data_IF_912408539476
#
_entry.id   IF_912408539476
#
_cell.length_a   1.000
_cell.length_b   1.000
_cell.length_c   1.000
_cell.angle_alpha   90.00
_cell.angle_beta   90.00
_cell.angle_gamma   90.00
#
_symmetry.space_group_name_H-M   'P 1'
#
loop_
_entity.id
_entity.type
_entity.pdbx_description
1 polymer ?
#
# COMPACT_ATOMS: atom_id res chain seq x y z
N UNK A 1 -13.92 7.58 14.85
CA UNK A 1 -12.85 8.36 14.53
C UNK A 1 -13.32 9.45 15.53
N UNK A 2 -12.71 10.64 16.32
CA UNK A 2 -13.01 12.12 17.02
C UNK A 2 -13.39 13.17 15.68
N UNK A 3 -13.71 13.86 16.62
CA UNK A 3 -14.01 15.11 15.65
C UNK A 3 -13.01 16.09 15.82
N UNK A 4 -12.84 16.85 14.64
CA UNK A 4 -11.75 17.84 15.10
C UNK A 4 -11.97 18.92 15.99
N UNK A 5 -13.05 19.03 17.33
CA UNK A 5 -13.25 19.58 18.29
C UNK A 5 -12.48 18.69 19.24
N UNK A 6 -12.99 17.31 19.08
CA UNK A 6 -12.09 16.58 20.14
C UNK A 6 -10.68 16.50 20.16
N UNK A 7 -10.27 16.76 19.13
CA UNK A 7 -8.60 17.02 18.57
C UNK A 7 -7.88 18.07 19.29
N UNK A 8 -8.82 18.91 19.12
CA UNK A 8 -8.44 20.49 19.80
C UNK A 8 -8.00 20.55 20.77
N UNK A 9 -9.61 20.00 21.93
CA UNK A 9 -9.25 20.33 23.18
C UNK A 9 -8.68 18.80 23.94
N UNK A 10 -7.76 17.76 22.80
CA UNK A 10 -7.10 16.97 23.07
C UNK A 10 -5.65 16.98 23.53
N UNK A 11 -5.10 16.57 24.44
CA UNK A 11 -3.52 16.31 24.73
C UNK A 11 -3.13 15.88 23.01
N UNK A 12 -1.81 17.05 22.58
CA UNK A 12 -1.03 17.00 21.87
C UNK A 12 0.14 16.13 22.44
N UNK A 13 0.63 15.47 21.31
CA UNK A 13 1.78 14.10 21.96
C UNK A 13 2.93 15.20 21.34
N UNK A 14 4.28 13.68 21.25
CA UNK A 14 5.63 14.39 20.45
C UNK A 14 5.72 14.86 19.21
N UNK A 15 4.88 14.52 18.31
CA UNK A 15 4.22 14.89 17.02
C UNK A 15 3.42 15.39 17.09
N UNK A 16 2.90 16.36 15.69
CA UNK A 16 1.82 17.46 15.54
C UNK A 16 0.62 16.63 15.18
N UNK A 17 0.96 15.96 14.55
CA UNK A 17 -0.42 14.46 14.15
C UNK A 17 -0.73 13.85 14.81
N UNK A 18 -0.30 13.70 16.09
CA UNK A 18 -0.41 12.62 17.40
C UNK A 18 -1.69 13.39 18.29
N UNK A 19 -2.42 12.98 18.85
CA UNK A 19 -3.30 13.71 19.91
C UNK A 19 -3.69 12.60 20.63
N UNK A 20 -3.62 12.70 21.66
CA UNK A 20 -3.97 11.78 22.92
C UNK A 20 -6.17 12.68 23.40
N UNK A 21 -6.98 11.92 23.01
CA UNK A 21 -8.23 12.38 23.41
C UNK A 21 -9.00 12.46 24.32
N UNK A 22 -8.79 13.58 25.18
CA UNK A 22 -9.17 13.17 26.53
C UNK A 22 -10.38 13.74 27.23
N UNK A 23 -10.94 14.36 26.04
CA UNK A 23 -12.45 15.30 26.36
C UNK A 23 -13.29 14.82 25.21
N UNK A 24 -13.32 13.42 24.57
CA UNK A 24 -14.38 13.87 23.10
C UNK A 24 -16.00 13.78 23.78
N UNK A 25 -16.51 14.16 22.52
CA UNK A 25 -18.07 13.97 22.00
C UNK A 25 -18.52 12.71 22.01
N UNK A 26 -17.35 11.23 21.82
CA UNK A 26 -17.65 10.16 21.72
C UNK A 26 -16.76 9.34 22.89
N UNK A 27 -17.63 9.38 24.00
CA UNK A 27 -16.79 8.84 25.36
C UNK A 27 -15.88 7.35 25.43
N UNK A 28 -16.59 6.32 24.25
CA UNK A 28 -15.41 6.00 23.94
C UNK A 28 -14.01 5.86 23.71
N UNK A 29 -14.09 6.91 22.57
CA UNK A 29 -13.08 7.58 22.03
C UNK A 29 -11.62 8.51 23.51
N UNK A 30 -12.37 8.13 24.84
CA UNK A 30 -11.60 8.52 25.73
C UNK A 30 -10.10 7.76 26.27
N UNK A 31 -9.16 8.72 25.91
CA UNK A 31 -7.67 7.59 26.05
C UNK A 31 -6.94 6.94 24.71
N UNK A 32 -7.84 7.00 23.84
CA UNK A 32 -7.40 6.79 22.65
C UNK A 32 -6.18 7.83 21.78
N UNK A 33 -5.40 7.43 21.31
CA UNK A 33 -4.10 8.12 20.81
C UNK A 33 -4.78 8.31 19.29
N UNK A 34 -5.15 9.25 18.71
CA UNK A 34 -5.40 9.41 16.97
C UNK A 34 -4.32 10.36 16.70
N UNK A 35 -4.13 9.58 15.28
CA UNK A 35 -2.73 10.03 14.65
C UNK A 35 -3.56 9.88 12.92
N UNK A 36 -3.02 10.70 12.35
CA UNK A 36 -3.28 10.70 10.53
C UNK A 36 -2.63 9.07 9.99
N UNK A 37 -1.70 8.94 10.38
CA UNK A 37 -1.01 7.60 9.95
C UNK A 37 -1.71 6.51 10.15
N UNK A 38 -2.95 6.24 10.97
CA UNK A 38 -3.74 5.14 11.27
C UNK A 38 -4.45 4.85 10.16
N UNK A 39 -4.71 5.94 9.39
CA UNK A 39 -5.30 5.51 8.76
C UNK A 39 -4.76 5.92 7.06
N UNK A 40 -3.82 4.95 6.62
CA UNK A 40 -2.66 4.63 5.78
C UNK A 40 -3.10 3.00 5.44
N UNK A 41 -3.07 2.91 3.98
CA UNK A 41 -3.00 1.51 3.67
C UNK A 41 -2.29 1.37 2.10
N UNK A 42 -2.04 0.47 1.61
CA UNK A 42 -1.16 0.07 0.57
C UNK A 42 -1.84 0.17 -0.55
N UNK A 43 -0.92 0.99 -1.78
CA UNK A 43 -1.90 0.86 -2.81
C UNK A 43 -2.60 -0.20 -3.47
N UNK A 44 -2.09 -1.24 -3.78
CA UNK A 44 -2.72 -2.85 -3.64
C UNK A 44 -4.03 -2.89 -3.10
N UNK A 45 -4.30 -2.21 -1.82
CA UNK A 45 -5.63 -2.67 -1.09
C UNK A 45 -6.27 -1.09 -1.31
N UNK A 46 -5.94 0.07 -1.16
CA UNK A 46 -6.61 0.90 -1.29
C UNK A 46 -7.46 1.32 -2.45
N UNK A 47 -8.59 0.66 -2.53
CA UNK A 47 -9.87 0.21 -3.94
C UNK A 47 -10.91 1.43 -3.10
N UNK A 48 -11.28 0.76 -1.66
CA UNK A 48 -12.84 1.66 -1.26
C UNK A 48 -12.38 1.75 0.32
N UNK A 49 -12.52 3.13 0.67
CA UNK A 49 -12.65 3.79 1.91
C UNK A 49 -13.80 4.95 2.24
N UNK A 50 -14.10 5.23 3.38
CA UNK A 50 -15.17 6.14 3.44
C UNK A 50 -15.77 6.54 5.02
N UNK A 51 -16.67 6.86 4.95
CA UNK A 51 -17.58 7.37 6.81
C UNK A 51 -18.83 6.39 6.66
N UNK A 52 -19.38 6.48 7.30
CA UNK A 52 -20.84 6.17 7.85
C UNK A 52 -20.95 7.08 8.74
N UNK A 53 -22.28 8.01 8.49
CA UNK A 53 -23.22 8.75 9.47
C UNK A 53 -24.07 7.66 9.93
N UNK A 54 -24.07 7.93 11.07
CA UNK A 54 -25.06 6.51 11.69
C UNK A 54 -25.83 8.07 12.55
N UNK A 55 -27.15 8.87 11.90
CA UNK A 55 -27.62 10.02 12.64
C UNK A 55 -28.43 9.41 13.77
N UNK A 56 -28.18 9.55 14.96
CA UNK A 56 -28.94 9.04 16.34
C UNK A 56 -30.34 10.07 16.46
N UNK A 57 -30.61 11.15 15.39
CA UNK A 57 -32.01 11.85 15.18
C UNK A 57 -32.83 11.35 14.50
N UNK A 58 -32.00 10.44 13.48
CA UNK A 58 -33.60 9.87 12.55
C UNK A 58 -33.01 7.86 12.98
N UNK A 59 -33.52 7.13 11.99
CA UNK A 59 -33.38 6.31 11.63
C UNK A 59 -32.96 5.81 10.44
N UNK A 60 -32.70 6.88 10.02
CA UNK A 60 -31.19 6.98 8.53
C UNK A 60 -29.85 7.08 8.65
N UNK A 61 -28.96 5.76 8.08
CA UNK A 61 -27.68 5.86 8.27
C UNK A 61 -27.48 6.16 6.80
N UNK A 62 -26.26 7.24 6.27
CA UNK A 62 -26.18 7.23 5.03
C UNK A 62 -23.97 6.74 4.95
N UNK A 63 -23.44 6.23 3.97
CA UNK A 63 -22.52 5.80 3.34
C UNK A 63 -22.10 7.03 2.51
N UNK A 64 -20.36 7.49 3.00
CA UNK A 64 -20.34 8.40 1.62
C UNK A 64 -18.83 7.19 1.52
N UNK A 65 -18.25 6.82 0.31
CA UNK A 65 -17.19 6.40 -0.19
C UNK A 65 -16.57 6.70 -1.13
N UNK A 66 -15.11 6.61 -1.03
CA UNK A 66 -14.37 7.00 -2.36
C UNK A 66 -13.68 5.16 -3.20
N UNK A 67 -14.37 5.34 -4.20
CA UNK A 67 -13.88 4.02 -5.11
C UNK A 67 -13.08 4.45 -6.14
N UNK A 68 -11.72 4.02 -6.05
CA UNK A 68 -10.64 3.51 -7.02
C UNK A 68 -10.33 2.55 -7.73
N UNK A 69 -11.53 2.36 -8.91
CA UNK A 69 -11.04 1.09 -9.78
C UNK A 69 -9.68 0.47 -10.04
N UNK A 70 -8.90 1.88 -10.56
CA UNK A 70 -7.46 1.29 -11.15
C UNK A 70 -6.36 2.79 -10.33
N UNK A 71 -5.33 1.59 -9.96
CA UNK A 71 -4.12 2.39 -9.78
C UNK A 71 -3.34 3.08 -10.77
N UNK A 72 -3.84 3.43 -11.96
CA UNK A 72 -2.87 3.46 -12.99
C UNK A 72 -2.05 4.70 -12.67
N UNK A 73 -2.38 5.68 -12.37
CA UNK A 73 -2.36 6.71 -12.07
C UNK A 73 -1.33 7.19 -10.52
N UNK A 74 -1.48 6.23 -9.86
CA UNK A 74 -0.68 6.52 -8.67
C UNK A 74 0.58 5.84 -8.85
N UNK A 75 1.74 6.33 -7.60
CA UNK A 75 3.05 6.25 -7.41
C UNK A 75 3.66 5.49 -6.67
N UNK A 76 4.93 4.80 -7.28
CA UNK A 76 5.10 3.84 -5.87
C UNK A 76 5.08 2.74 -6.08
N UNK A 77 4.13 2.02 -6.99
CA UNK A 77 3.58 0.51 -6.94
C UNK A 77 2.80 -0.14 -5.98
N UNK A 78 2.86 -1.11 -6.00
CA UNK A 78 1.73 -1.80 -4.84
C UNK A 78 1.42 -1.24 -3.67
N UNK A 79 3.38 -1.85 -2.98
CA UNK A 79 2.92 -1.93 -1.48
C UNK A 79 3.13 0.16 -0.82
N UNK A 80 3.53 1.11 -1.69
CA UNK A 80 3.25 2.33 -1.57
C UNK A 80 2.31 2.43 -0.72
N UNK A 81 2.58 3.40 0.85
CA UNK A 81 1.04 3.61 1.88
C UNK A 81 0.93 4.99 1.28
N UNK A 82 -0.46 5.41 1.12
CA UNK A 82 -1.30 7.04 1.18
C UNK A 82 -2.20 6.73 2.29
N UNK A 83 -2.40 8.03 2.57
CA UNK A 83 -3.57 7.97 3.29
C UNK A 83 -4.73 8.03 2.63
N UNK A 84 -5.87 7.79 3.78
CA UNK A 84 -7.52 7.16 3.21
C UNK A 84 -8.22 8.18 3.36
N UNK A 85 -8.32 8.44 4.88
CA UNK A 85 -9.61 8.89 5.69
C UNK A 85 -8.60 9.80 6.53
N UNK A 86 -9.37 11.09 6.86
CA UNK A 86 -8.69 12.13 7.83
C UNK A 86 -9.43 12.40 9.34
N UNK A 87 -8.79 12.78 10.64
CA UNK A 87 -10.48 13.37 11.43
C UNK A 87 -11.39 14.37 10.63
N UNK A 88 -12.35 14.35 11.18
CA UNK A 88 -13.45 14.46 11.14
C UNK A 88 -14.23 13.55 9.50
N UNK A 89 -15.23 13.61 9.57
CA UNK A 89 -15.63 13.18 7.66
C UNK A 89 -15.17 13.51 6.89
N UNK A 90 -13.39 13.75 6.54
CA UNK A 90 -12.91 13.71 5.63
C UNK A 90 -12.48 12.67 5.06
N UNK A 91 -12.34 12.14 3.31
CA UNK A 91 -12.09 11.39 2.97
C UNK A 91 -11.00 11.69 1.82
N UNK A 92 -9.78 11.59 1.80
CA UNK A 92 -8.37 11.38 0.86
C UNK A 92 -8.76 10.54 -0.48
N UNK A 93 -8.32 11.89 -1.20
CA UNK A 93 -7.19 10.59 -2.44
C UNK A 93 -6.25 11.15 -2.80
N UNK A 94 -5.29 10.57 -2.30
CA UNK A 94 -4.13 11.44 -2.39
C UNK A 94 -3.05 10.91 -3.58
N UNK A 95 -2.86 11.95 -4.59
CA UNK A 95 -2.14 11.47 -6.07
C UNK A 95 -1.01 11.27 -6.09
N UNK A 96 -0.57 12.50 -4.92
CA UNK A 96 1.36 12.60 -5.13
C UNK A 96 1.33 12.75 -3.48
N UNK A 97 2.42 12.17 -2.67
CA UNK A 97 2.51 12.45 -1.58
C UNK A 97 4.32 11.95 -1.24
N UNK A 98 4.79 13.12 -0.18
CA UNK A 98 6.05 12.00 0.09
C UNK A 98 5.87 11.47 1.12
N UNK A 99 4.72 10.69 1.61
CA UNK A 99 4.62 9.82 2.49
C UNK A 99 5.36 8.81 2.36
N UNK A 100 5.98 7.86 3.66
CA UNK A 100 6.45 6.85 3.36
C UNK A 100 7.78 6.27 2.44
N UNK A 101 8.24 7.57 1.80
CA UNK A 101 8.93 7.29 0.61
C UNK A 101 10.24 8.67 0.36
N UNK A 102 9.77 9.69 1.27
CA UNK A 102 10.38 10.70 1.54
C UNK A 102 9.98 12.04 0.06
N UNK A 103 11.18 12.71 -0.43
CA UNK A 103 11.23 13.18 -1.57
C UNK A 103 11.25 13.07 -2.76
N UNK A 104 11.99 11.96 -2.98
CA UNK A 104 12.39 11.06 -4.28
C UNK A 104 11.17 10.36 -4.63
N UNK A 105 9.74 10.70 -4.46
CA UNK A 105 9.03 10.39 -5.34
C UNK A 105 8.15 11.15 -5.39
N UNK A 106 8.31 11.86 -5.09
CA UNK A 106 8.28 13.41 -5.10
C UNK A 106 8.11 14.00 -7.51
N UNK A 107 7.18 14.61 -7.87
CA UNK A 107 7.37 15.20 -9.31
C UNK A 107 8.22 15.69 -9.30
N UNK A 108 9.61 15.86 -9.79
CA UNK A 108 10.24 17.22 -10.34
C UNK A 108 9.77 17.12 -11.67
N UNK A 109 9.93 18.37 -11.91
CA UNK A 109 9.64 18.95 -13.59
C UNK A 109 10.93 20.19 -13.89
N UNK A 110 11.81 20.09 -15.15
CA UNK A 110 12.62 20.96 -15.29
C UNK A 110 11.59 22.10 -15.76
N UNK A 111 12.11 23.34 -16.42
CA UNK A 111 11.61 23.96 -16.97
C UNK A 111 11.38 23.95 -18.60
N UNK A 112 10.46 24.25 -18.63
CA UNK A 112 10.05 23.79 -20.35
C UNK A 112 9.18 22.36 -20.13
N UNK A 113 9.60 21.23 -19.58
CA UNK A 113 9.50 20.25 -19.40
C UNK A 113 7.85 19.37 -19.59
N UNK A 114 7.53 19.35 -21.10
CA UNK A 114 5.91 19.11 -20.88
C UNK A 114 5.26 17.68 -19.77
N UNK A 115 4.58 18.14 -19.69
CA UNK A 115 3.34 17.01 -18.78
C UNK A 115 2.21 16.62 -19.05
N UNK A 116 1.97 15.46 -19.14
CA UNK A 116 0.36 15.17 -18.99
C UNK A 116 0.29 14.02 -18.50
N UNK A 117 -0.93 13.80 -17.78
CA UNK A 117 -1.38 12.59 -16.76
C UNK A 117 -2.91 12.53 -16.65
N UNK A 118 -3.63 11.86 -16.99
CA UNK A 118 -5.18 11.58 -16.62
C UNK A 118 -4.79 10.82 -15.17
N UNK A 119 -5.69 11.61 -13.61
CA UNK A 119 -5.60 10.88 -13.23
C UNK A 119 -7.51 10.76 -12.53
N UNK A 120 -7.46 9.56 -12.24
CA UNK A 120 -8.52 9.14 -12.11
C UNK A 120 -9.12 8.19 -13.67
N UNK A 121 -10.76 8.27 -13.90
CA UNK A 121 -11.90 8.63 -12.77
C UNK A 121 -11.93 7.84 -11.83
N UNK A 122 -12.34 8.43 -10.84
CA UNK A 122 -12.30 7.79 -9.08
C UNK A 122 -13.99 8.16 -8.92
N UNK A 123 -14.29 7.33 -8.15
CA UNK A 123 -16.12 7.21 -8.30
C UNK A 123 -16.66 7.29 -6.52
N UNK A 124 -17.11 8.58 -6.24
CA UNK A 124 -17.59 9.06 -5.49
C UNK A 124 -18.92 8.34 -4.84
N UNK A 125 -19.28 7.76 -3.94
CA UNK A 125 -20.44 6.71 -3.83
C UNK A 125 -21.18 7.26 -2.70
N UNK A 126 -22.54 7.11 -2.48
CA UNK A 126 -23.58 7.87 -1.79
C UNK A 126 -24.40 6.51 -1.54
N UNK A 127 -24.62 5.82 -0.65
CA UNK A 127 -25.93 4.90 -0.06
C UNK A 127 -26.14 5.25 1.34
N UNK A 128 -27.38 4.90 1.44
CA UNK A 128 -28.20 5.37 2.88
C UNK A 128 -29.22 3.65 3.35
N UNK A 129 -29.20 3.89 4.70
CA UNK A 129 -30.31 2.65 4.60
C UNK A 129 -31.31 3.54 5.71
N UNK A 130 -33.04 3.20 5.69
CA UNK A 130 -33.73 3.51 6.24
C UNK A 130 -34.11 3.11 7.69
N UNK A 131 -34.00 1.86 7.68
CA UNK A 131 -34.70 1.67 9.07
C UNK A 131 -33.51 0.52 9.73
N UNK A 132 -33.02 0.95 10.56
CA UNK A 132 -32.06 0.48 11.63
C UNK A 132 -30.35 1.01 10.99
N UNK A 133 -29.95 1.52 11.77
CA UNK A 133 -28.11 1.78 12.12
C UNK A 133 -27.81 0.58 11.46
N UNK A 134 -27.67 0.40 10.44
CA UNK A 134 -27.15 -1.33 9.53
C UNK A 134 -25.94 -0.61 8.54
N UNK A 135 -24.61 -0.54 9.57
CA UNK A 135 -23.25 -0.15 9.02
C UNK A 135 -23.12 -1.03 8.04
N UNK A 136 -23.13 -2.26 8.34
CA UNK A 136 -22.74 -3.92 7.58
C UNK A 136 -23.51 -3.76 6.02
N UNK A 137 -24.95 -3.55 6.09
CA UNK A 137 -25.73 -3.33 4.71
C UNK A 137 -24.93 -1.90 4.19
N UNK A 138 -24.31 -1.26 4.32
CA UNK A 138 -24.21 -0.12 4.18
C UNK A 138 -22.35 -0.44 3.33
N UNK A 139 -21.93 -1.16 4.12
CA UNK A 139 -20.22 -1.59 3.50
C UNK A 139 -20.46 -2.37 2.69
N UNK A 140 -21.46 -2.96 2.70
CA UNK A 140 -21.80 -4.59 2.24
C UNK A 140 -21.88 -4.17 0.43
N UNK A 141 -22.60 -3.08 0.30
CA UNK A 141 -23.45 -2.41 -0.96
C UNK A 141 -21.86 -1.51 -1.61
N UNK A 142 -21.81 -0.65 -0.81
CA UNK A 142 -20.24 -0.18 -1.10
C UNK A 142 -19.06 -1.29 -1.74
N UNK A 143 -18.85 -2.25 -0.95
CA UNK A 143 -17.95 -3.58 -1.73
C UNK A 143 -18.63 -3.53 -2.64
N UNK A 144 -20.05 -3.90 -2.90
CA UNK A 144 -20.54 -4.66 -4.27
C UNK A 144 -20.23 -3.22 -5.21
N UNK A 145 -20.45 -2.34 -5.20
CA UNK A 145 -20.45 -1.12 -6.18
C UNK A 145 -18.73 -1.35 -6.33
N UNK A 146 -18.03 -1.10 -5.58
CA UNK A 146 -16.46 -1.14 -5.85
C UNK A 146 -16.11 -2.27 -7.03
N UNK A 147 -16.68 -3.78 -6.76
CA UNK A 147 -17.02 -4.36 -7.72
C UNK A 147 -17.28 -4.62 -8.86
N UNK A 148 -18.31 -3.31 -9.05
CA UNK A 148 -18.61 -2.92 -10.26
C UNK A 148 -17.99 -1.82 -11.27
N UNK A 149 -17.30 -0.89 -10.46
CA UNK A 149 -16.47 -0.22 -10.81
C UNK A 149 -15.24 -0.68 -11.62
N UNK A 150 -14.78 -1.83 -10.67
CA UNK A 150 -13.19 -2.57 -11.22
C UNK A 150 -13.75 -3.38 -12.48
N UNK A 151 -14.88 -3.82 -12.56
CA UNK A 151 -14.97 -4.80 -13.78
C UNK A 151 -15.39 -3.58 -14.96
N UNK A 152 -15.88 -2.35 -14.36
CA UNK A 152 -16.69 -1.37 -15.74
C UNK A 152 -15.26 -0.98 -16.19
N UNK A 153 -14.17 -0.91 -15.83
CA UNK A 153 -12.82 -0.26 -16.03
C UNK A 153 -11.96 -0.83 -16.97
N UNK A 154 -11.88 -0.03 -18.21
CA UNK A 154 -11.55 1.30 -18.43
C UNK A 154 -13.15 1.92 -18.65
N UNK A 155 -13.13 3.01 -18.24
CA UNK A 155 -14.53 3.79 -18.69
C UNK A 155 -14.44 4.23 -20.27
N UNK A 156 -15.91 4.41 -20.52
CA UNK A 156 -16.31 4.49 -21.90
C UNK A 156 -17.06 6.22 -22.16
N UNK A 157 -17.27 6.79 -21.06
CA UNK A 157 -17.63 8.16 -20.78
C UNK A 157 -16.80 9.12 -20.78
N UNK A 158 -15.66 8.90 -20.30
CA UNK A 158 -14.22 10.27 -20.34
C UNK A 158 -14.30 10.81 -22.10
N UNK A 159 -14.72 12.14 -22.12
CA UNK A 159 -14.35 12.53 -23.38
C UNK A 159 -13.28 12.97 -24.00
N UNK A 160 -12.28 13.23 -22.82
CA UNK A 160 -10.79 13.73 -22.81
C UNK A 160 -9.89 13.13 -24.11
N UNK A 161 -9.24 13.41 -24.86
CA UNK A 161 -8.52 12.79 -25.83
C UNK A 161 -7.24 12.19 -25.51
N UNK A 162 -7.26 13.06 -24.04
CA UNK A 162 -6.00 12.45 -23.17
C UNK A 162 -6.61 10.97 -22.21
N UNK A 163 -7.91 10.77 -22.31
CA UNK A 163 -8.07 9.46 -21.53
C UNK A 163 -7.86 8.40 -22.82
N UNK A 164 -7.54 7.56 -22.53
CA UNK A 164 -7.54 6.08 -23.44
C UNK A 164 -8.99 5.37 -23.23
N UNK A 165 -9.44 5.22 -23.94
CA UNK A 165 -10.62 4.02 -23.78
C UNK A 165 -9.91 2.53 -23.52
N UNK A 166 -10.83 1.51 -23.39
CA UNK A 166 -10.14 0.49 -23.48
C UNK A 166 -9.56 -0.34 -24.65
N UNK A 167 -10.48 -0.28 -26.11
CA UNK A 167 -9.95 -0.55 -27.17
C UNK A 167 -8.53 0.09 -27.48
N UNK A 168 -8.35 1.24 -27.17
CA UNK A 168 -6.71 1.65 -26.97
C UNK A 168 -5.41 1.51 -26.25
N UNK A 169 -6.04 0.14 -25.31
CA UNK A 169 -4.94 0.03 -24.59
C UNK A 169 -4.62 -1.52 -24.46
N UNK A 170 -3.47 -1.31 -23.92
CA UNK A 170 -2.86 -3.25 -24.74
C UNK A 170 -2.94 -4.18 -23.34
N UNK A 171 -2.52 -4.90 -23.18
CA UNK A 171 -1.84 -6.01 -22.36
C UNK A 171 -0.54 -6.90 -22.60
N UNK A 172 0.08 -6.97 -21.63
CA UNK A 172 1.04 -7.84 -21.58
C UNK A 172 0.89 -9.12 -20.75
N UNK A 173 1.42 -10.37 -20.61
CA UNK A 173 1.28 -11.89 -20.33
C UNK A 173 2.71 -12.30 -20.67
N UNK A 174 2.74 -13.33 -19.65
CA UNK A 174 3.81 -13.91 -19.63
C UNK A 174 3.97 -15.02 -18.25
N UNK A 175 4.90 -15.63 -17.66
CA UNK A 175 5.60 -16.54 -16.72
C UNK A 175 6.57 -16.07 -16.34
N UNK A 176 6.13 -16.18 -15.00
CA UNK A 176 7.84 -15.58 -14.08
C UNK A 176 8.51 -16.76 -13.49
N UNK A 177 9.62 -17.46 -13.33
CA UNK A 177 9.91 -18.15 -12.95
C UNK A 177 11.62 -17.74 -12.06
N UNK A 178 11.85 -18.29 -11.31
CA UNK A 178 13.28 -18.26 -10.40
C UNK A 178 14.10 -19.07 -10.80
N UNK A 179 15.33 -19.06 -11.11
CA UNK A 179 16.05 -19.96 -11.00
C UNK A 179 17.72 -19.41 -10.12
N UNK A 180 17.40 -20.18 -9.14
CA UNK A 180 18.84 -19.89 -7.84
C UNK A 180 19.26 -20.93 -8.13
N UNK A 181 21.05 -21.25 -8.35
CA UNK A 181 21.94 -22.34 -7.75
C UNK A 181 21.49 -22.87 -6.71
N UNK A 182 21.43 -22.00 -5.71
CA UNK A 182 21.52 -22.30 -4.00
C UNK A 182 19.96 -23.05 -3.49
N UNK A 183 19.25 -22.73 -4.28
CA UNK A 183 17.89 -23.02 -4.47
C UNK A 183 17.10 -24.55 -5.24
N UNK A 184 16.90 -25.49 -5.19
CA UNK A 184 16.44 -26.60 -5.04
C UNK A 184 17.72 -27.29 -6.03
N UNK A 185 18.66 -26.73 -6.03
CA UNK A 185 20.22 -27.15 -6.91
C UNK A 185 19.94 -26.45 -8.31
N UNK A 186 19.77 -25.23 -8.39
CA UNK A 186 19.42 -24.13 -9.82
C UNK A 186 18.29 -24.79 -10.65
N UNK A 187 17.03 -25.66 -10.65
CA UNK A 187 16.13 -25.76 -10.90
C UNK A 187 15.80 -24.90 -11.05
N UNK A 188 14.33 -24.78 -11.93
CA UNK A 188 13.78 -23.64 -11.77
C UNK A 188 12.28 -23.70 -11.10
N UNK A 189 11.73 -22.63 -10.20
CA UNK A 189 10.99 -22.65 -9.71
C UNK A 189 9.94 -21.48 -9.94
N UNK A 190 8.57 -21.64 -9.97
CA UNK A 190 7.72 -20.94 -9.94
C UNK A 190 7.35 -19.53 -8.97
N UNK A 191 7.75 -18.72 -9.91
CA UNK A 191 7.51 -17.26 -9.04
C UNK A 191 6.23 -16.61 -8.38
N UNK A 192 5.59 -17.88 -7.59
CA UNK A 192 4.70 -17.95 -7.12
C UNK A 192 4.13 -16.18 -6.30
N UNK A 193 3.04 -15.52 -6.63
CA UNK A 193 3.04 -14.13 -5.45
C UNK A 193 3.64 -13.37 -6.03
N UNK A 194 4.61 -13.31 -7.38
CA UNK A 194 5.24 -12.06 -7.69
C UNK A 194 4.34 -11.27 -8.10
N UNK A 195 4.73 -9.56 -7.67
CA UNK A 195 4.47 -8.96 -8.41
C UNK A 195 5.03 -8.64 -9.07
N UNK A 196 4.36 -8.20 -10.68
CA UNK A 196 4.94 -7.99 -11.84
C UNK A 196 3.95 -6.62 -12.46
N UNK A 197 5.38 -5.85 -12.60
CA UNK A 197 4.72 -4.36 -13.07
C UNK A 197 5.39 -3.57 -14.22
N UNK A 198 4.43 -3.12 -14.95
CA UNK A 198 5.14 -1.95 -16.18
C UNK A 198 4.99 -0.93 -15.54
N UNK A 199 6.22 0.61 -15.42
CA UNK A 199 6.53 1.57 -15.42
C UNK A 199 7.72 1.95 -16.20
N UNK A 200 7.90 3.48 -16.24
CA UNK A 200 8.77 4.36 -17.10
C UNK A 200 9.76 3.26 -17.26
N UNK A 201 10.74 3.23 -18.12
CA UNK A 201 12.39 2.72 -18.50
C UNK A 201 13.13 3.48 -16.98
N UNK A 202 14.12 2.51 -16.57
CA UNK A 202 14.73 2.87 -15.50
C UNK A 202 15.61 1.94 -14.86
N UNK A 203 16.42 2.05 -13.73
CA UNK A 203 17.13 1.16 -12.94
C UNK A 203 16.08 0.38 -12.11
N UNK A 204 16.59 -1.11 -12.26
CA UNK A 204 16.45 -2.28 -11.22
C UNK A 204 15.82 -1.82 -9.95
N UNK A 205 14.43 -2.09 -9.44
CA UNK A 205 13.78 -1.22 -8.41
C UNK A 205 13.18 0.20 -8.69
N UNK A 206 13.47 1.16 -9.83
CA UNK A 206 13.12 2.38 -9.88
C UNK A 206 11.42 2.34 -9.69
N UNK A 207 11.06 1.56 -9.95
CA UNK A 207 9.20 1.69 -10.55
C UNK A 207 8.73 2.02 -9.35
N UNK A 208 9.25 1.49 -7.82
CA UNK A 208 9.23 1.82 -6.39
C UNK A 208 9.26 3.66 -5.84
N UNK A 209 10.24 4.14 -6.67
CA UNK A 209 10.45 5.38 -6.50
C UNK A 209 9.46 6.57 -8.04
N UNK A 210 8.92 5.83 -9.11
CA UNK A 210 9.10 6.16 -9.91
C UNK A 210 7.38 7.09 -9.75
N UNK A 211 7.28 8.53 -9.91
CA UNK A 211 6.39 9.33 -9.91
C UNK A 211 5.24 9.79 -10.93
N UNK A 212 6.15 10.14 -11.99
CA UNK A 212 6.01 10.90 -13.40
C UNK A 212 4.98 9.91 -14.22
N UNK A 213 4.89 8.97 -14.39
CA UNK A 213 4.87 7.93 -15.35
C UNK A 213 3.50 7.26 -14.88
N UNK A 214 2.40 6.51 -15.92
CA UNK A 214 1.56 5.63 -15.60
C UNK A 214 2.45 4.30 -15.20
N UNK A 215 1.74 3.53 -14.02
CA UNK A 215 2.17 2.44 -13.65
C UNK A 215 0.78 1.67 -13.20
N UNK A 216 1.38 -0.37 -13.70
CA UNK A 216 0.96 -1.21 -14.17
C UNK A 216 1.33 -1.85 -13.31
N UNK A 217 0.65 -3.02 -12.37
CA UNK A 217 0.61 -4.19 -11.76
C UNK A 217 -0.27 -5.34 -11.61
N UNK A 218 0.07 -6.61 -11.23
CA UNK A 218 -0.40 -7.44 -11.55
C UNK A 218 0.32 -8.84 -10.40
N UNK A 219 -0.73 -9.54 -9.43
CA UNK A 219 0.37 -10.70 -8.87
C UNK A 219 0.17 -11.80 -9.85
N UNK A 220 1.38 -12.24 -9.78
CA UNK A 220 1.09 -13.39 -10.61
C UNK A 220 1.11 -14.93 -9.67
N UNK A 221 0.04 -15.78 -10.39
CA UNK A 221 -1.11 -16.72 -9.69
C UNK A 221 0.44 -18.07 -9.31
N UNK A 222 -0.13 -19.10 -9.11
CA UNK A 222 0.72 -20.07 -8.16
C UNK A 222 2.12 -20.58 -9.01
N UNK A 223 1.71 -20.75 -10.25
CA UNK A 223 2.81 -21.07 -11.29
C UNK A 223 3.92 -20.43 -12.09
N UNK A 224 3.39 -18.88 -11.67
CA UNK A 224 3.92 -17.59 -11.78
C UNK A 224 3.66 -16.84 -13.06
N UNK A 225 2.35 -17.03 -13.57
CA UNK A 225 1.65 -16.87 -14.95
C UNK A 225 1.29 -15.36 -14.46
N UNK A 226 1.39 -14.38 -15.03
CA UNK A 226 0.85 -12.91 -14.81
C UNK A 226 -0.04 -12.31 -16.17
N UNK A 227 -0.80 -11.86 -16.09
CA UNK A 227 -1.64 -10.70 -16.81
C UNK A 227 -1.44 -9.42 -16.70
N UNK A 228 -0.99 -8.15 -17.11
CA UNK A 228 -1.22 -6.78 -17.03
C UNK A 228 -2.14 -6.38 -17.86
N UNK A 229 -3.29 -6.25 -17.60
CA UNK A 229 -4.12 -5.50 -18.67
C UNK A 229 -4.38 -4.07 -18.39
N UNK A 230 -4.93 -3.44 -19.76
CA UNK A 230 -5.61 -2.07 -19.82
C UNK A 230 -4.53 -1.29 -19.87
N UNK A 231 -3.32 -1.38 -20.38
CA UNK A 231 -2.16 -0.53 -19.97
C UNK A 231 -2.12 0.29 -21.24
N UNK A 232 -1.97 1.88 -20.92
CA UNK A 232 -1.98 2.68 -21.77
C UNK A 232 -0.55 2.79 -22.95
N UNK A 233 -0.75 3.09 -24.07
CA UNK A 233 -0.03 2.95 -24.72
C UNK A 233 1.22 3.84 -24.48
N UNK A 234 2.90 3.51 -25.10
CA UNK A 234 3.86 4.19 -24.10
C UNK A 234 4.83 3.17 -24.15
N UNK A 235 6.30 3.60 -23.52
CA UNK A 235 7.58 2.59 -23.57
C UNK A 235 7.65 2.38 -22.05
N UNK A 236 7.57 1.18 -21.55
CA UNK A 236 7.75 0.71 -20.11
C UNK A 236 8.60 -0.42 -20.11
N UNK A 237 9.61 -0.27 -18.62
CA UNK A 237 10.62 -1.39 -18.75
C UNK A 237 9.45 -2.21 -17.32
N UNK A 238 9.88 -3.90 -17.56
CA UNK A 238 9.01 -4.46 -16.62
C UNK A 238 9.91 -4.92 -15.71
N UNK A 239 8.86 -4.78 -14.23
CA UNK A 239 10.17 -4.79 -13.47
C UNK A 239 8.75 -6.06 -12.44
N UNK A 240 9.88 -6.58 -11.88
CA UNK A 240 9.32 -7.79 -10.64
C UNK A 240 9.68 -7.75 -9.47
N UNK A 241 9.21 -8.19 -8.42
CA UNK A 241 9.95 -8.79 -7.26
C UNK A 241 8.84 -10.21 -6.23
N UNK A 242 9.25 -10.98 -5.71
CA UNK A 242 8.42 -12.08 -4.84
C UNK A 242 8.96 -12.37 -3.55
N UNK A 243 7.91 -12.19 -2.81
CA UNK A 243 8.26 -12.51 -1.11
C UNK A 243 8.81 -13.30 -1.32
N UNK A 244 9.76 -13.11 -0.53
CA UNK A 244 10.94 -14.39 0.14
C UNK A 244 12.20 -14.82 -0.62
N UNK A 245 12.11 -14.04 -1.87
CA UNK A 245 13.35 -14.32 -3.38
C UNK A 245 13.74 -12.54 -2.99
N UNK A 246 15.57 -12.68 -2.61
CA UNK A 246 15.89 -11.39 -2.29
C UNK A 246 16.11 -11.15 -3.55
N UNK A 247 16.38 -9.90 -4.12
CA UNK A 247 16.58 -8.68 -4.77
C UNK A 247 14.81 -8.59 -5.69
N UNK A 248 15.31 -7.23 -6.93
CA UNK A 248 14.66 -6.69 -7.55
C UNK A 248 14.54 -7.26 -8.97
N UNK A 249 13.48 -7.89 -9.66
CA UNK A 249 13.73 -8.62 -11.11
C UNK A 249 13.39 -7.14 -11.97
N UNK A 250 14.63 -7.08 -13.20
CA UNK A 250 14.21 -6.11 -14.61
C UNK A 250 13.96 -7.02 -15.55
N UNK A 251 13.07 -6.97 -16.81
CA UNK A 251 13.32 -7.36 -18.00
C UNK A 251 14.43 -6.55 -18.38
N UNK A 252 15.01 -6.89 -19.62
CA UNK A 252 16.52 -6.67 -19.98
C UNK A 252 15.83 -5.70 -21.27
N UNK A 253 14.48 -6.07 -22.17
CA UNK A 253 13.43 -5.05 -23.11
C UNK A 253 12.93 -4.55 -22.60
N UNK A 254 12.47 -3.24 -23.12
CA UNK A 254 12.04 -1.81 -22.92
C UNK A 254 10.70 -2.38 -23.74
N UNK A 255 9.63 -2.85 -23.35
CA UNK A 255 8.21 -3.21 -23.99
C UNK A 255 7.65 -1.94 -24.59
N UNK A 256 7.22 -1.77 -25.54
CA UNK A 256 6.16 -0.51 -26.13
C UNK A 256 4.90 -1.25 -26.87
N UNK A 257 3.96 -0.30 -26.11
CA UNK A 257 2.59 -0.76 -26.04
C UNK A 257 2.11 0.03 -26.70
N UNK A 258 1.04 -0.83 -27.91
CA UNK A 258 0.48 0.32 -28.96
C UNK A 258 -1.02 -0.06 -28.67
N UNK A 259 -1.83 0.77 -29.29
CA UNK A 259 -3.24 0.40 -28.81
C UNK A 259 -4.11 -1.22 -29.43
N UNK A 260 -4.41 -1.28 -28.83
CA UNK A 260 -5.05 -2.82 -28.62
C UNK A 260 -4.20 -3.87 -28.67
N UNK A 261 -2.56 -3.57 -28.72
CA UNK A 261 -1.63 -4.78 -28.62
C UNK A 261 -2.01 -6.17 -27.51
N UNK A 262 -1.44 -7.27 -27.53
CA UNK A 262 -1.15 -8.47 -26.68
C UNK A 262 -0.04 -8.38 -26.97
N UNK A 263 1.08 -8.46 -26.24
CA UNK A 263 2.37 -8.86 -25.74
C UNK A 263 2.42 -10.09 -25.22
N UNK A 264 2.99 -10.90 -25.88
CA UNK A 264 3.25 -12.52 -24.98
C UNK A 264 4.82 -12.86 -24.92
N UNK A 265 5.64 -12.62 -23.60
CA UNK A 265 6.46 -12.42 -23.15
C UNK A 265 7.15 -13.77 -22.76
N UNK A 266 6.24 -15.29 -23.07
CA UNK A 266 6.60 -16.51 -22.94
C UNK A 266 7.31 -16.30 -20.97
N UNK A 267 8.15 -17.26 -20.71
CA UNK A 267 8.60 -17.73 -19.59
C UNK A 267 9.74 -16.92 -19.41
N UNK A 268 10.04 -15.81 -18.29
CA UNK A 268 11.17 -15.06 -18.15
C UNK A 268 11.96 -15.70 -16.83
N UNK A 269 12.86 -15.34 -16.76
CA UNK A 269 14.13 -16.40 -16.04
C UNK A 269 14.56 -15.17 -15.02
N UNK A 270 13.97 -15.09 -13.69
CA UNK A 270 14.92 -14.27 -12.72
C UNK A 270 16.05 -14.80 -12.06
N UNK A 271 16.88 -14.88 -11.81
CA UNK A 271 18.25 -15.04 -11.32
C UNK A 271 18.13 -14.28 -10.22
N UNK A 272 17.81 -14.10 -8.74
CA UNK A 272 18.48 -13.61 -7.78
C UNK A 272 19.81 -12.85 -7.95
N UNK A 273 20.03 -11.82 -7.16
CA UNK A 273 21.33 -11.26 -7.24
C UNK A 273 22.72 -12.00 -6.37
N UNK A 274 22.64 -13.32 -6.41
CA UNK A 274 23.27 -13.83 -4.83
C UNK A 274 24.60 -14.60 -5.54
N UNK A 275 25.80 -13.79 -4.81
CA UNK A 275 27.31 -14.47 -5.22
C UNK A 275 27.45 -15.75 -4.41
N UNK A 276 26.53 -16.43 -3.41
CA UNK A 276 26.89 -17.37 -2.43
C UNK A 276 25.58 -18.04 -1.99
N UNK A 277 25.67 -18.94 -0.72
CA UNK A 277 24.99 -19.88 -0.52
C UNK A 277 24.57 -18.70 0.79
N UNK A 278 23.12 -18.37 1.10
CA UNK A 278 23.04 -18.06 2.91
C UNK A 278 23.84 -18.82 3.88
N UNK A 279 24.58 -17.62 4.11
CA UNK A 279 25.08 -18.82 6.03
C UNK A 279 23.55 -18.16 6.78
N UNK A 280 23.52 -17.31 6.93
CA UNK A 280 22.06 -16.85 7.63
C UNK A 280 21.23 -15.68 7.09
N UNK A 281 20.22 -15.54 7.66
CA UNK A 281 19.20 -14.39 7.20
C UNK A 281 18.21 -13.91 8.64
N UNK A 282 17.87 -12.97 8.48
CA UNK A 282 16.95 -12.29 9.65
C UNK A 282 15.39 -11.58 8.42
N UNK A 283 14.48 -11.99 8.96
CA UNK A 283 12.94 -11.90 8.74
C UNK A 283 13.36 -12.50 7.18
N UNK A 284 12.23 -12.04 6.49
CA UNK A 284 11.80 -12.52 5.24
C UNK A 284 12.25 -11.53 4.01
N UNK A 285 13.11 -11.46 3.01
CA UNK A 285 12.75 -10.72 1.93
C UNK A 285 11.45 -10.48 1.00
N UNK A 286 10.39 -10.11 2.04
CA UNK A 286 8.94 -10.27 1.39
C UNK A 286 8.80 -8.22 1.60
N UNK A 287 9.36 -7.23 1.98
CA UNK A 287 9.24 -6.24 2.27
C UNK A 287 8.24 -5.41 3.06
N UNK A 288 8.26 -6.38 4.06
CA UNK A 288 7.17 -6.27 5.18
C UNK A 288 8.64 -6.19 6.38
N UNK A 289 8.19 -5.89 7.62
CA UNK A 289 8.18 -6.29 8.77
C UNK A 289 7.64 -6.73 9.51
N UNK A 290 6.70 -7.28 9.37
CA UNK A 290 5.50 -7.68 10.42
C UNK A 290 5.71 -9.29 10.73
N UNK A 291 6.84 -9.84 10.39
CA UNK A 291 7.65 -11.26 11.56
C UNK A 291 8.39 -10.60 12.58
N UNK A 292 8.65 -9.50 12.53
CA UNK A 292 9.67 -8.73 13.83
C UNK A 292 8.95 -8.68 15.46
N UNK A 293 9.65 -8.44 16.24
CA UNK A 293 9.00 -8.01 17.48
C UNK A 293 8.64 -6.93 16.93
N UNK A 294 7.29 -6.74 17.61
CA UNK A 294 6.52 -5.49 18.16
C UNK A 294 6.28 -5.31 19.53
N UNK A 295 7.06 -4.41 20.21
CA UNK A 295 6.80 -4.25 21.83
C UNK A 295 5.15 -4.37 22.18
N UNK A 296 4.82 -4.46 23.49
CA UNK A 296 3.49 -4.07 24.16
C UNK A 296 3.34 -2.30 23.89
N UNK A 297 2.89 -1.93 23.73
CA UNK A 297 1.56 -0.62 23.51
C UNK A 297 2.35 -0.04 24.91
N UNK A 298 2.04 1.40 24.93
CA UNK A 298 1.90 2.09 26.54
C UNK A 298 0.35 2.10 26.88
N UNK A 299 0.21 1.75 27.88
CA UNK A 299 -1.28 1.33 28.66
C UNK A 299 -1.96 2.90 28.59
N UNK A 300 -1.44 4.17 28.89
CA UNK A 300 -2.09 5.10 28.98
C UNK A 300 -1.94 5.48 27.11
N UNK A 301 -1.57 5.25 26.13
CA UNK A 301 -1.60 5.46 25.29
C UNK A 301 -2.17 4.76 24.11
N UNK A 302 -3.15 3.98 24.28
CA UNK A 302 -2.84 2.52 23.63
C UNK A 302 -4.52 3.11 22.59
N UNK A 303 -4.22 2.86 21.10
CA UNK A 303 -5.77 2.71 20.57
C UNK A 303 -6.27 1.30 20.75
N UNK A 304 -7.40 1.09 20.99
CA UNK A 304 -7.97 0.00 20.83
C UNK A 304 -8.68 -0.72 19.60
N UNK A 305 -8.50 0.17 18.24
CA UNK A 305 -8.51 -0.29 17.23
C UNK A 305 -7.79 -1.62 16.43
N UNK A 306 -6.30 -1.37 17.09
CA UNK A 306 -5.16 -2.79 17.03
C UNK A 306 -5.50 -4.07 17.96
N UNK A 307 -6.52 -3.69 18.88
CA UNK A 307 -5.82 -4.83 19.72
C UNK A 307 -6.31 -6.44 19.42
N UNK A 308 -5.63 -7.17 19.78
CA UNK A 308 -6.05 -8.61 19.04
C UNK A 308 -5.53 -8.37 17.29
N UNK A 309 -5.02 -7.61 17.13
CA UNK A 309 -4.69 -7.53 15.49
C UNK A 309 -2.92 -7.52 15.14
N UNK A 310 -2.58 -8.74 15.53
CA UNK A 310 -0.80 -8.19 15.62
C UNK A 310 -0.03 -7.97 14.19
N UNK A 311 -0.65 -8.37 13.30
CA UNK A 311 -0.38 -7.54 11.88
C UNK A 311 -0.28 -6.29 11.94
N UNK A 312 -1.34 -5.55 12.75
CA UNK A 312 -1.20 -3.98 12.78
C UNK A 312 -1.08 -3.17 14.07
N UNK A 313 -0.16 -4.54 15.29
CA UNK A 313 0.25 -4.11 16.16
C UNK A 313 1.82 -2.83 16.74
N UNK A 314 1.91 -2.82 15.05
CA UNK A 314 3.32 -1.81 14.80
C UNK A 314 1.93 -0.32 14.60
N UNK A 315 1.06 -0.14 14.49
CA UNK A 315 0.10 1.45 14.45
C UNK A 315 0.09 2.15 15.26
N UNK A 316 0.46 1.20 17.04
CA UNK A 316 0.08 2.10 18.28
C UNK A 316 1.22 2.97 18.27
N UNK A 317 0.62 4.61 18.67
CA UNK A 317 1.99 5.44 18.89
C UNK A 317 3.09 5.16 20.42
N UNK A 318 3.99 5.21 19.70
CA UNK A 318 5.13 5.65 20.70
C UNK A 318 6.14 4.59 21.44
N UNK A 319 5.66 3.14 20.19
CA UNK A 319 6.34 2.07 20.69
C UNK A 319 7.97 2.24 19.73
N UNK A 320 8.40 3.44 19.26
CA UNK A 320 9.39 3.65 19.35
C UNK A 320 10.30 3.74 20.68
N UNK A 321 10.17 4.29 21.57
CA UNK A 321 10.45 5.03 22.90
C UNK A 321 10.58 3.36 23.84
N UNK A 322 10.41 2.40 23.72
CA UNK A 322 9.98 1.05 24.41
C UNK A 322 11.30 0.07 23.59
N UNK A 323 12.04 1.05 22.69
CA UNK A 323 13.69 0.35 22.38
C UNK A 323 14.53 0.20 23.93
N UNK A 324 14.34 1.65 24.04
CA UNK A 324 15.48 1.82 25.19
C UNK A 324 14.93 2.08 26.73
N UNK A 325 13.56 1.53 26.59
CA UNK A 325 13.06 0.80 28.18
C UNK A 325 13.28 -0.10 28.21
N UNK A 326 13.42 -1.34 26.88
CA UNK A 326 13.56 -2.81 26.81
C UNK A 326 15.01 -2.76 27.12
N UNK A 327 16.04 -1.81 26.27
CA UNK A 327 17.62 -2.01 25.94
C UNK A 327 17.85 -1.02 27.11
N UNK A 328 17.96 -0.85 28.13
CA UNK A 328 18.55 0.59 29.06
C UNK A 328 19.70 0.49 29.47
N UNK A 329 21.07 -0.26 28.88
CA UNK A 329 22.18 -0.06 29.52
C UNK A 329 23.07 -0.94 28.12
N UNK A 330 22.79 -1.33 27.35
CA UNK A 330 22.92 -2.26 26.17
C UNK A 330 22.09 -1.75 25.04
N UNK A 331 22.49 -2.20 23.72
CA UNK A 331 21.80 -2.40 22.77
C UNK A 331 21.56 -3.87 22.07
N UNK A 332 20.25 -4.19 21.54
CA UNK A 332 20.31 -5.93 21.16
C UNK A 332 21.30 -6.53 20.80
N UNK A 333 22.04 -7.29 21.05
CA UNK A 333 22.73 -8.41 20.47
C UNK A 333 21.53 -9.66 20.05
N UNK A 334 21.78 -9.84 18.86
CA UNK A 334 21.18 -11.21 18.25
C UNK A 334 22.34 -11.95 17.65
N UNK A 335 22.45 -13.06 18.67
CA UNK A 335 23.01 -14.68 17.89
C UNK A 335 22.15 -15.42 17.33
N UNK A 336 22.68 -15.47 16.29
CA UNK A 336 22.39 -16.23 15.17
C UNK A 336 22.46 -17.51 15.18
N UNK A 337 21.15 -18.56 15.08
CA UNK A 337 20.69 -20.06 15.58
C UNK A 337 20.35 -20.06 17.06
N UNK A 338 20.38 -19.00 17.61
CA UNK A 338 19.99 -19.19 19.23
C UNK A 338 18.55 -18.50 19.16
N UNK A 339 18.60 -17.27 18.89
CA UNK A 339 17.31 -15.97 18.60
C UNK A 339 16.31 -16.66 17.69
N UNK A 340 15.16 -15.83 18.54
CA UNK A 340 14.12 -16.08 17.28
C UNK A 340 13.41 -14.50 16.81
N UNK A 341 13.71 -14.52 15.31
CA UNK A 341 13.64 -12.51 15.36
C UNK A 341 12.15 -12.00 15.33
N UNK A 342 11.17 -13.16 15.37
CA UNK A 342 9.70 -12.87 15.78
C UNK A 342 9.36 -12.55 17.43
N UNK A 343 10.80 -12.95 18.06
CA UNK A 343 10.35 -12.40 19.36
C UNK A 343 12.06 -11.17 20.35
N UNK A 344 13.10 -11.69 19.48
CA UNK A 344 14.04 -11.04 19.75
C UNK A 344 14.72 -9.92 18.92
N UNK A 345 14.34 -9.71 17.71
CA UNK A 345 14.41 -8.85 16.66
C UNK A 345 13.56 -7.48 16.72
N UNK A 346 13.92 -6.57 17.55
CA UNK A 346 12.92 -5.45 17.72
C UNK A 346 12.63 -5.23 15.93
N UNK A 347 11.31 -4.73 15.71
CA UNK A 347 11.10 -4.18 14.73
C UNK A 347 12.07 -2.71 13.79
N UNK A 348 12.66 -3.06 13.08
CA UNK A 348 13.94 -1.57 12.63
C UNK A 348 12.95 -0.50 12.50
N UNK A 349 11.68 -0.43 11.56
CA UNK A 349 10.82 0.52 11.62
C UNK A 349 10.46 1.26 12.63
N UNK A 350 10.27 0.79 13.93
CA UNK A 350 9.72 1.32 14.96
C UNK A 350 11.07 1.86 15.56
N UNK A 351 12.61 1.47 15.65
CA UNK A 351 13.51 2.07 16.40
C UNK A 351 13.91 3.38 15.30
N UNK A 352 13.64 3.70 14.25
CA UNK A 352 13.94 4.89 13.84
C UNK A 352 12.98 6.13 13.78
N UNK A 353 11.62 5.70 14.25
CA UNK A 353 10.96 6.89 14.56
C UNK A 353 10.12 7.21 12.89
N UNK A 354 10.52 6.58 12.24
CA UNK A 354 10.61 6.68 10.78
C UNK A 354 8.11 6.63 10.57
N UNK A 355 7.84 7.76 10.70
CA UNK A 355 5.99 7.64 9.91
C UNK A 355 6.35 9.21 9.53
N UNK A 356 6.81 9.58 8.00
CA UNK A 356 7.10 10.16 7.34
C UNK A 356 6.75 9.35 5.95
#
# INVERSE_FOLDING_TARGET
>A
MPTPEDRTTGKRLDYDEAVLITNPSNPQLQGEVDDKYQYSCENKDNKLHGWINMDSRSNESVGFWMITPSNEFRSGGPIKQGLTSHVGPTTLNILHTTHYAGKEVTMAFKEGEPFKKVYGPVFAYLNSVSSGHDSQALWSDAIQQMSEEIKSWPYDFPKSDEFFPANKRGRVEGQLLVQDRYIKGGKFVYGHNAYVGLALPGNEGSWQRQSKGYQFWSGADKVGHFTIENVVPGDYDLYAWIPGIFGDYKYNTTITITPGCVIQLGSLIYNPPRNGPTIWEIGIPDRSAAEFYVPDPYPNLMNPLYIGKPRHKFRQYGLWQRYSELYPNKDLVYNVAVNDYSKDWLDPIQILGIWF
#
